data_IF_665322571377
#
_entry.id   IF_665322571377
#
_cell.length_a   1.000
_cell.length_b   1.000
_cell.length_c   1.000
_cell.angle_alpha   90.00
_cell.angle_beta   90.00
_cell.angle_gamma   90.00
#
_symmetry.space_group_name_H-M   'P 1'
#
loop_
_entity.id
_entity.type
_entity.pdbx_description
1 polymer ?
#
# COMPACT_ATOMS: atom_id res chain seq x y z
N UNK A 1 24.63 -12.23 7.60
CA UNK A 1 24.64 -11.12 7.29
C UNK A 1 23.90 -10.89 6.08
N UNK A 2 23.78 -11.39 5.08
CA UNK A 2 23.36 -11.64 3.77
C UNK A 2 21.77 -11.10 3.50
N UNK A 3 20.88 -12.39 4.70
CA UNK A 3 19.77 -12.29 4.46
C UNK A 3 18.69 -11.58 4.82
N UNK A 4 19.62 -10.57 6.23
CA UNK A 4 18.59 -9.71 6.41
C UNK A 4 18.36 -8.13 6.00
N UNK A 5 19.75 -8.34 4.81
CA UNK A 5 19.73 -7.26 3.64
C UNK A 5 19.20 -7.53 3.02
N UNK A 6 18.73 -8.21 2.57
CA UNK A 6 18.00 -9.00 1.54
C UNK A 6 16.44 -8.57 1.88
N UNK A 7 15.63 -9.47 2.95
CA UNK A 7 14.66 -9.45 3.00
C UNK A 7 14.22 -7.60 3.08
N UNK A 8 14.92 -7.03 3.78
CA UNK A 8 15.14 -5.50 3.50
C UNK A 8 14.92 -4.82 2.31
N UNK A 9 15.50 -5.09 1.17
CA UNK A 9 15.12 -4.64 0.00
C UNK A 9 13.61 -5.10 -0.84
N UNK A 10 13.77 -6.50 -0.48
CA UNK A 10 12.19 -6.81 -1.04
C UNK A 10 11.22 -6.03 -0.08
N UNK A 11 11.48 -5.66 1.11
CA UNK A 11 10.27 -4.81 1.78
C UNK A 11 9.99 -3.38 1.04
N UNK A 12 11.62 -2.77 0.98
CA UNK A 12 11.42 -1.09 0.53
C UNK A 12 11.22 -1.38 -1.38
N UNK A 13 11.38 -2.42 -1.64
CA UNK A 13 10.80 -3.29 -3.68
C UNK A 13 9.09 -3.19 -3.31
N UNK A 14 8.70 -3.79 -2.35
CA UNK A 14 7.64 -3.86 -2.30
C UNK A 14 6.88 -2.55 -1.94
N UNK A 15 7.21 -1.71 -1.28
CA UNK A 15 6.44 -0.01 -1.41
C UNK A 15 6.78 0.27 -1.92
N UNK A 16 7.81 0.04 -3.08
CA UNK A 16 7.89 0.86 -4.40
C UNK A 16 7.03 0.23 -5.10
N UNK A 17 6.99 -1.25 -5.34
CA UNK A 17 5.72 -1.54 -6.51
C UNK A 17 4.39 -0.77 -6.10
N UNK A 18 4.20 -0.64 -4.35
CA UNK A 18 2.69 -0.16 -4.13
C UNK A 18 2.42 1.03 -4.87
N UNK A 19 3.63 2.13 -4.91
CA UNK A 19 3.73 3.61 -4.76
C UNK A 19 3.54 3.35 -6.90
N UNK A 20 3.59 2.54 -7.36
CA UNK A 20 3.80 2.66 -8.85
C UNK A 20 1.87 2.01 -9.26
N UNK A 21 1.23 0.99 -8.46
CA UNK A 21 0.14 1.24 -8.64
C UNK A 21 -0.48 2.07 -8.14
N UNK A 22 -0.25 2.38 -7.35
CA UNK A 22 -1.31 3.47 -6.26
C UNK A 22 -1.11 4.84 -7.36
N UNK A 23 -0.01 5.44 -8.29
CA UNK A 23 0.33 6.42 -8.78
C UNK A 23 -0.20 6.07 -10.68
N UNK A 24 -0.83 4.77 -10.41
CA UNK A 24 -1.57 4.45 -12.00
C UNK A 24 -2.82 4.20 -11.43
N UNK A 25 -3.19 4.05 -10.36
CA UNK A 25 -4.70 4.11 -9.66
C UNK A 25 -4.85 5.27 -9.73
N UNK A 26 -4.47 6.62 -8.91
CA UNK A 26 -4.86 7.57 -8.79
C UNK A 26 -4.79 8.75 -10.30
N UNK A 27 -4.23 7.88 -11.55
CA UNK A 27 -4.29 8.74 -12.62
C UNK A 27 -5.53 7.97 -13.16
N UNK A 28 -5.86 7.00 -12.91
CA UNK A 28 -7.23 6.26 -14.06
C UNK A 28 -8.56 6.42 -13.25
N UNK A 29 -8.45 6.92 -11.61
CA UNK A 29 -9.45 7.53 -10.86
C UNK A 29 -9.78 9.19 -11.74
N UNK A 30 -8.81 9.91 -11.27
CA UNK A 30 -8.71 10.76 -12.27
C UNK A 30 -9.24 11.46 -13.57
N UNK A 31 -9.00 10.59 -14.02
CA UNK A 31 -9.56 10.16 -15.89
C UNK A 31 -10.93 9.62 -15.66
N UNK A 32 -11.35 9.02 -15.17
CA UNK A 32 -12.72 8.57 -14.73
C UNK A 32 -13.76 9.79 -14.29
N UNK A 33 -12.97 10.37 -13.25
CA UNK A 33 -14.07 11.71 -12.46
C UNK A 33 -13.63 12.65 -13.43
N UNK A 34 -13.06 12.95 -14.09
CA UNK A 34 -12.81 14.17 -15.41
C UNK A 34 -14.19 13.79 -16.76
N UNK A 35 -14.04 12.48 -16.70
CA UNK A 35 -14.89 12.50 -17.91
C UNK A 35 -16.23 12.10 -17.27
N UNK A 36 -16.32 11.70 -15.93
CA UNK A 36 -18.40 12.04 -15.53
C UNK A 36 -18.53 12.75 -14.99
N UNK A 37 -17.47 13.65 -14.79
CA UNK A 37 -18.18 15.41 -14.55
C UNK A 37 -18.27 15.95 -16.22
N UNK A 38 -17.71 15.91 -16.89
CA UNK A 38 -18.05 16.36 -18.30
C UNK A 38 -18.43 15.41 -19.39
N UNK A 39 -19.87 14.65 -19.39
CA UNK A 39 -20.05 13.88 -20.22
C UNK A 39 -20.03 14.56 -21.74
N UNK A 40 -18.97 13.82 -22.86
CA UNK A 40 -19.26 14.58 -24.19
C UNK A 40 -21.32 14.42 -24.65
N UNK A 41 -21.21 15.63 -25.19
CA UNK A 41 -23.06 15.83 -25.60
C UNK A 41 -23.18 14.44 -26.46
N UNK A 42 -24.46 13.59 -26.32
CA UNK A 42 -24.10 12.36 -27.20
C UNK A 42 -24.47 10.96 -26.23
N UNK A 43 -23.64 11.15 -25.05
CA UNK A 43 -23.45 10.00 -24.05
C UNK A 43 -24.67 9.62 -23.91
N UNK A 44 -25.61 8.67 -23.64
CA UNK A 44 -26.66 8.64 -22.91
C UNK A 44 -26.13 7.78 -21.31
N UNK A 45 -25.08 7.67 -21.54
CA UNK A 45 -24.44 7.17 -19.71
C UNK A 45 -25.06 8.18 -18.85
N UNK A 46 -25.92 7.37 -17.75
CA UNK A 46 -26.53 8.15 -17.13
C UNK A 46 -28.07 9.27 -17.54
N UNK A 47 -28.34 8.88 -18.25
CA UNK A 47 -29.37 9.73 -19.07
C UNK A 47 -28.20 11.09 -19.45
N UNK A 48 -27.56 11.40 -19.91
CA UNK A 48 -26.47 12.56 -20.13
C UNK A 48 -25.97 13.56 -19.36
N UNK A 49 -26.30 12.86 -17.73
CA UNK A 49 -25.85 13.98 -17.03
C UNK A 49 -25.04 13.77 -16.12
N UNK A 50 -23.87 14.66 -15.70
CA UNK A 50 -22.91 14.40 -14.83
C UNK A 50 -23.30 13.61 -13.44
N UNK A 51 -22.00 12.91 -13.22
CA UNK A 51 -22.18 11.89 -11.78
C UNK A 51 -20.84 11.59 -11.40
N UNK A 52 -20.82 11.32 -10.09
CA UNK A 52 -19.13 10.95 -9.52
C UNK A 52 -19.80 9.89 -8.95
N UNK A 53 -19.19 8.57 -9.58
CA UNK A 53 -18.89 7.39 -8.73
C UNK A 53 -18.55 7.25 -7.41
N UNK A 54 -19.39 6.84 -6.53
CA UNK A 54 -18.57 6.90 -4.92
C UNK A 54 -17.62 5.91 -4.77
N UNK A 55 -17.48 4.87 -5.02
CA UNK A 55 -16.78 3.69 -5.15
C UNK A 55 -15.08 4.35 -5.70
N UNK A 56 -15.48 5.49 -7.35
CA UNK A 56 -14.03 5.98 -7.40
C UNK A 56 -13.26 6.48 -6.39
N UNK A 57 -14.44 7.83 -6.01
CA UNK A 57 -14.07 8.58 -5.32
C UNK A 57 -13.40 8.08 -3.66
N UNK A 58 -13.92 6.47 -3.10
CA UNK A 58 -13.29 6.29 -2.27
C UNK A 58 -11.88 5.99 -2.84
N UNK A 59 -11.99 4.77 -3.75
CA UNK A 59 -10.15 5.01 -4.55
C UNK A 59 -9.46 5.64 -4.38
N UNK A 60 -9.74 6.73 -4.95
CA UNK A 60 -9.21 8.14 -5.05
C UNK A 60 -8.38 8.63 -3.69
N UNK A 61 -9.72 8.48 -2.77
CA UNK A 61 -8.75 8.81 -1.36
C UNK A 61 -8.34 7.89 -0.39
N UNK A 62 -8.18 6.77 -0.58
CA UNK A 62 -7.20 5.59 -0.38
C UNK A 62 -5.71 5.64 -1.53
N UNK A 63 -5.96 5.89 -2.76
CA UNK A 63 -4.28 6.58 -3.57
C UNK A 63 -4.21 7.43 -3.07
N UNK A 64 -4.83 8.78 -2.38
CA UNK A 64 -3.73 9.78 -1.83
C UNK A 64 -3.47 9.69 -0.61
N UNK A 65 -4.19 8.70 -0.02
CA UNK A 65 -3.32 8.50 1.17
C UNK A 65 -2.59 7.55 1.35
N UNK A 66 -2.54 6.70 0.35
CA UNK A 66 -0.86 5.17 0.15
C UNK A 66 -0.11 6.52 -0.57
N UNK A 67 -0.31 7.28 -1.31
CA UNK A 67 1.10 8.07 -2.00
C UNK A 67 1.50 9.16 -1.05
N UNK A 68 1.12 9.28 -0.19
CA UNK A 68 1.25 10.03 1.01
C UNK A 68 2.18 9.36 2.18
N UNK A 69 1.62 8.12 2.61
CA UNK A 69 2.51 7.29 3.68
C UNK A 69 3.06 6.71 2.95
N UNK A 70 2.61 5.83 2.38
CA UNK A 70 4.07 4.55 1.56
C UNK A 70 5.43 5.73 1.34
N UNK A 71 5.84 6.39 0.89
CA UNK A 71 7.14 7.55 1.08
C UNK A 71 7.46 8.26 2.10
N UNK A 72 6.75 8.14 3.10
CA UNK A 72 6.87 8.75 4.48
C UNK A 72 7.76 7.38 5.19
N UNK A 73 6.77 6.36 5.01
CA UNK A 73 7.57 4.88 6.03
C UNK A 73 8.35 4.43 5.37
N UNK A 74 8.57 4.80 3.89
CA UNK A 74 10.08 4.18 3.49
C UNK A 74 11.00 5.07 3.51
N UNK A 75 11.04 6.36 3.61
CA UNK A 75 12.13 7.12 4.35
C UNK A 75 12.80 6.87 5.54
N UNK A 76 11.68 6.57 6.80
CA UNK A 76 11.73 6.02 7.77
C UNK A 76 12.74 5.07 7.89
N UNK A 77 12.44 3.90 7.04
CA UNK A 77 13.09 2.43 6.88
C UNK A 77 14.67 2.77 6.59
N UNK A 78 14.62 3.92 5.17
CA UNK A 78 15.75 4.27 4.57
C UNK A 78 16.82 4.98 5.45
N UNK A 79 16.33 6.38 6.43
CA UNK A 79 17.17 6.97 6.99
C UNK A 79 17.52 6.29 8.43
N UNK A 80 17.23 5.33 8.51
CA UNK A 80 16.64 4.37 10.19
C UNK A 80 16.74 5.80 11.11
N UNK A 81 15.24 6.14 10.82
CA UNK A 81 15.36 7.19 12.12
C UNK A 81 14.21 6.53 13.00
N UNK A 82 15.25 6.63 14.50
CA UNK A 82 14.93 5.49 15.87
C UNK A 82 13.70 6.92 16.82
N UNK A 83 13.54 7.58 16.04
CA UNK A 83 13.34 8.37 17.19
C UNK A 83 11.46 9.01 16.76
N UNK A 84 10.93 8.36 17.71
CA UNK A 84 8.98 8.70 17.88
C UNK A 84 8.84 7.57 17.85
N UNK A 85 7.23 7.83 17.90
CA UNK A 85 5.90 6.40 18.21
C UNK A 85 5.90 5.73 16.55
N UNK A 86 6.39 7.10 15.42
CA UNK A 86 5.96 6.96 14.11
C UNK A 86 6.83 5.65 13.15
N UNK A 87 7.88 5.42 14.46
CA UNK A 87 9.18 4.41 14.02
C UNK A 87 8.83 2.95 14.64
N UNK A 88 8.19 2.98 15.74
CA UNK A 88 7.39 1.92 15.77
C UNK A 88 6.43 0.47 15.00
N UNK A 89 6.80 -1.08 15.00
CA UNK A 89 6.42 -1.74 14.30
C UNK A 89 4.94 -1.85 14.37
N UNK A 90 4.49 -1.94 15.19
CA UNK A 90 3.03 -1.46 15.57
C UNK A 90 2.19 -0.69 14.87
N UNK A 91 3.14 0.75 14.74
CA UNK A 91 2.28 1.57 13.97
C UNK A 91 2.21 1.60 11.99
N UNK A 92 3.24 0.73 11.91
CA UNK A 92 3.24 0.01 10.44
C UNK A 92 2.24 -1.06 10.19
N UNK A 93 1.72 -1.67 11.20
CA UNK A 93 0.94 -2.99 10.75
C UNK A 93 -0.61 -2.05 11.28
N UNK A 94 -0.36 -0.78 12.33
CA UNK A 94 -2.03 -0.33 12.22
C UNK A 94 -2.61 0.43 10.96
N UNK A 95 -1.17 0.94 10.05
CA UNK A 95 -1.62 2.00 8.91
C UNK A 95 -1.38 0.89 7.90
N UNK A 96 -0.90 -0.60 7.59
CA UNK A 96 -1.14 -1.06 6.39
C UNK A 96 -2.66 -1.59 7.02
N UNK A 97 -2.86 -1.81 7.96
CA UNK A 97 -4.59 -2.24 7.87
C UNK A 97 -5.35 -1.62 7.39
N UNK A 98 -5.12 -0.05 7.91
CA UNK A 98 -6.11 0.72 7.61
C UNK A 98 -6.48 1.12 6.44
N UNK A 99 -5.28 1.24 5.73
CA UNK A 99 -4.80 1.29 4.18
C UNK A 99 -5.35 -0.22 3.35
N UNK A 100 -5.09 -1.49 4.25
CA UNK A 100 -5.85 -2.78 3.63
C UNK A 100 -6.99 -2.72 3.68
N UNK A 101 -7.80 -2.03 4.53
CA UNK A 101 -9.58 -1.53 4.35
C UNK A 101 -9.92 -0.62 3.93
N UNK A 102 -9.37 0.20 3.36
CA UNK A 102 -9.45 1.08 2.37
C UNK A 102 -9.70 0.47 0.80
N UNK A 103 -8.35 -0.12 0.37
CA UNK A 103 -8.19 -0.65 -0.84
C UNK A 103 -9.80 -1.82 -0.83
N UNK A 104 -10.17 -2.68 -0.09
CA UNK A 104 -10.58 -3.65 -0.14
C UNK A 104 -11.87 -3.18 -0.64
N UNK A 105 -12.32 -2.33 0.99
CA UNK A 105 -13.70 -1.71 0.67
C UNK A 105 -13.94 -1.05 -0.94
N UNK A 106 -13.14 -0.06 -1.07
CA UNK A 106 -13.46 0.86 -2.20
C UNK A 106 -13.14 -0.43 -3.77
N UNK A 107 -12.58 -1.07 -3.63
CA UNK A 107 -12.17 -2.25 -4.79
C UNK A 107 -13.67 -3.07 -4.81
N UNK A 108 -13.83 -3.91 -3.70
CA UNK A 108 -15.14 -4.54 -3.61
C UNK A 108 -16.14 -3.66 -4.10
N UNK A 109 -16.58 -2.77 -3.92
CA UNK A 109 -17.73 -1.69 -3.94
C UNK A 109 -17.32 -1.59 -5.50
N UNK A 110 -16.65 -1.13 -6.21
CA UNK A 110 -16.35 -1.07 -7.22
C UNK A 110 -16.53 -2.33 -8.31
N UNK A 111 -16.07 -3.42 -7.59
CA UNK A 111 -16.40 -4.64 -8.34
C UNK A 111 -17.96 -5.45 -8.26
N UNK A 112 -18.65 -4.76 -7.46
CA UNK A 112 -20.27 -5.01 -7.27
C UNK A 112 -20.80 -3.90 -8.46
N UNK A 113 -20.55 -3.02 -8.69
CA UNK A 113 -20.87 -1.54 -9.56
C UNK A 113 -20.60 -2.06 -10.86
N UNK A 114 -19.25 -2.45 -11.22
CA UNK A 114 -18.93 -3.27 -12.26
C UNK A 114 -18.50 -4.98 -12.43
N UNK A 115 -19.37 -5.38 -12.66
CA UNK A 115 -18.94 -6.80 -13.17
C UNK A 115 -18.00 -7.21 -13.55
N UNK A 116 -17.22 -7.81 -13.89
CA UNK A 116 -16.45 -8.38 -14.97
C UNK A 116 -16.79 -9.06 -16.19
N UNK A 117 -18.10 -9.25 -15.66
CA UNK A 117 -18.72 -9.68 -17.46
C UNK A 117 -19.28 -8.74 -18.02
N UNK A 118 -19.61 -8.18 -17.57
CA UNK A 118 -20.15 -6.52 -18.67
C UNK A 118 -19.14 -6.39 -18.66
N UNK A 119 -17.96 -6.01 -18.23
CA UNK A 119 -16.66 -4.88 -18.97
C UNK A 119 -16.16 -5.90 -19.89
N UNK A 120 -15.70 -7.21 -19.97
CA UNK A 120 -15.40 -7.83 -21.02
C UNK A 120 -16.45 -7.59 -22.21
N UNK A 121 -17.92 -7.66 -21.88
CA UNK A 121 -18.08 -7.25 -23.27
C UNK A 121 -18.01 -5.75 -23.98
N UNK A 122 -17.94 -5.38 -22.71
CA UNK A 122 -17.60 -3.53 -23.64
C UNK A 122 -16.37 -3.21 -23.74
N UNK A 123 -15.44 -3.89 -24.21
CA UNK A 123 -14.18 -3.70 -24.40
C UNK A 123 -14.04 -2.95 -25.72
N UNK A 124 -14.38 -2.64 -26.60
CA UNK A 124 -14.77 -1.36 -27.83
C UNK A 124 -14.74 -0.40 -27.10
N UNK A 125 -15.40 0.53 -26.37
CA UNK A 125 -15.77 1.58 -25.64
C UNK A 125 -14.22 1.68 -24.73
N UNK A 126 -13.61 2.80 -24.88
CA UNK A 126 -12.70 3.62 -24.25
C UNK A 126 -12.65 3.46 -22.49
N UNK A 127 -14.05 3.94 -22.43
CA UNK A 127 -14.23 4.28 -20.56
C UNK A 127 -14.43 2.54 -20.49
N UNK A 128 -15.22 1.46 -20.66
CA UNK A 128 -14.59 0.12 -20.07
C UNK A 128 -13.33 -0.29 -20.08
N UNK A 129 -12.28 -0.10 -21.04
CA UNK A 129 -10.97 -0.05 -20.82
C UNK A 129 -10.46 0.50 -19.55
N UNK A 130 -10.46 1.81 -19.29
CA UNK A 130 -10.57 2.89 -18.43
C UNK A 130 -10.55 2.23 -16.70
N UNK A 131 -12.04 1.78 -16.94
CA UNK A 131 -12.60 0.44 -15.66
C UNK A 131 -12.09 -0.49 -15.54
N UNK A 132 -11.55 -1.01 -16.76
CA UNK A 132 -10.69 -2.86 -16.45
C UNK A 132 -9.14 -2.16 -15.69
N UNK A 133 -8.99 -1.37 -16.75
CA UNK A 133 -7.58 -0.96 -16.02
C UNK A 133 -7.22 -0.62 -13.99
N UNK A 134 -8.62 0.38 -13.95
CA UNK A 134 -8.68 0.78 -12.41
C UNK A 134 -8.93 -0.40 -11.84
N UNK A 135 -9.85 -0.76 -11.97
CA UNK A 135 -10.26 -2.48 -11.40
C UNK A 135 -9.35 -3.41 -10.82
N UNK A 136 -8.39 -3.85 -12.41
CA UNK A 136 -6.98 -4.47 -12.17
C UNK A 136 -5.41 -3.59 -11.38
N UNK A 137 -5.44 -1.98 -11.68
CA UNK A 137 -4.69 -1.37 -10.36
C UNK A 137 -5.06 -1.42 -8.82
N UNK A 138 -6.81 -1.81 -9.00
CA UNK A 138 -6.97 -1.71 -7.34
C UNK A 138 -6.39 -2.76 -6.25
N UNK A 139 -6.57 -4.20 -7.49
CA UNK A 139 -6.49 -5.51 -7.22
C UNK A 139 -5.03 -5.75 -6.90
N UNK A 140 -4.31 -5.51 -7.91
CA UNK A 140 -2.82 -5.40 -7.46
C UNK A 140 -2.33 -4.97 -6.40
N UNK A 141 -2.86 -3.20 -6.13
CA UNK A 141 -2.29 -2.92 -5.22
C UNK A 141 -3.00 -3.58 -3.65
N UNK A 142 -3.87 -4.16 -3.65
CA UNK A 142 -4.62 -4.32 -2.52
C UNK A 142 -3.52 -6.02 -2.30
N UNK A 143 -3.38 -6.60 -2.71
CA UNK A 143 -2.73 -7.93 -2.86
C UNK A 143 -1.20 -7.41 -2.70
N UNK A 144 -0.68 -6.55 -2.97
CA UNK A 144 0.83 -5.53 -2.71
C UNK A 144 0.76 -5.48 -0.89
N UNK A 145 -0.81 -5.13 -0.57
CA UNK A 145 -0.63 -4.41 0.84
C UNK A 145 -0.85 -5.60 1.49
N UNK A 146 -1.67 -6.83 1.22
CA UNK A 146 -1.69 -7.99 1.84
C UNK A 146 -0.64 -8.53 1.75
N UNK A 147 0.52 -9.11 0.79
CA UNK A 147 1.56 -9.40 1.50
C UNK A 147 2.77 -8.42 2.34
N UNK A 148 2.65 -7.20 2.19
CA UNK A 148 3.32 -6.44 3.10
C UNK A 148 2.79 -6.38 4.42
N UNK A 149 1.42 -6.24 4.75
CA UNK A 149 0.86 -6.36 5.86
C UNK A 149 1.02 -7.54 6.59
N UNK A 150 0.77 -8.93 6.04
CA UNK A 150 1.28 -10.34 6.68
C UNK A 150 3.15 -10.28 6.81
N UNK A 151 3.33 -10.24 5.63
CA UNK A 151 4.92 -10.50 5.80
C UNK A 151 5.24 -9.34 7.15
N UNK A 152 4.52 -8.30 7.63
CA UNK A 152 5.19 -7.60 8.68
C UNK A 152 4.74 -7.82 9.96
N UNK A 153 3.04 -8.64 9.88
CA UNK A 153 2.99 -9.03 11.32
C UNK A 153 3.15 -10.34 11.12
N UNK A 154 3.56 -11.24 10.64
CA UNK A 154 4.54 -12.51 10.77
C UNK A 154 5.88 -12.14 11.35
N UNK A 155 6.87 -11.45 10.90
CA UNK A 155 8.03 -10.70 11.74
C UNK A 155 7.64 -10.15 13.21
N UNK A 156 6.67 -9.24 13.53
CA UNK A 156 6.30 -8.36 14.33
C UNK A 156 5.48 -9.58 15.63
N UNK A 157 4.90 -10.89 14.96
CA UNK A 157 4.37 -12.35 15.67
C UNK A 157 5.67 -12.95 16.25
N UNK A 158 6.53 -13.65 15.11
CA UNK A 158 7.41 -14.42 15.37
C UNK A 158 8.70 -13.92 16.58
N UNK A 159 8.87 -12.78 16.29
CA UNK A 159 9.39 -12.01 16.92
C UNK A 159 9.61 -11.55 17.97
N UNK A 160 8.29 -11.21 18.43
CA UNK A 160 7.70 -10.22 19.78
C UNK A 160 8.13 -9.48 18.96
N UNK A 161 8.51 -8.28 18.26
CA UNK A 161 8.77 -7.13 17.95
C UNK A 161 7.55 -5.95 17.98
N UNK A 162 6.88 -6.26 18.46
CA UNK A 162 5.73 -5.12 18.37
C UNK A 162 6.31 -3.59 18.67
N UNK A 163 7.24 -3.01 20.04
CA UNK A 163 7.84 -2.05 20.04
C UNK A 163 9.20 -1.57 19.93
N UNK A 164 9.84 -2.50 19.03
CA UNK A 164 10.67 -2.67 18.62
C UNK A 164 10.75 -1.56 16.96
N UNK A 165 11.54 -1.31 16.89
CA UNK A 165 11.77 -0.11 15.82
C UNK A 165 11.67 -0.74 14.38
N UNK A 166 11.20 -0.24 13.34
CA UNK A 166 10.77 -0.67 12.10
C UNK A 166 11.74 -0.80 10.98
N UNK A 167 12.63 -0.11 11.51
CA UNK A 167 13.97 -0.30 10.84
C UNK A 167 14.71 -1.99 11.33
N UNK A 168 14.13 -2.43 12.13
CA UNK A 168 14.58 -3.78 12.64
C UNK A 168 13.41 -4.98 12.27
N UNK A 169 12.77 -4.70 12.33
CA UNK A 169 11.22 -5.23 12.02
C UNK A 169 11.46 -6.90 11.22
N UNK A 170 12.29 -6.40 10.36
CA UNK A 170 12.51 -7.42 8.88
C UNK A 170 13.56 -7.94 8.98
N UNK A 171 14.95 -7.83 10.17
CA UNK A 171 16.37 -8.03 10.11
C UNK A 171 16.49 -8.95 11.16
N UNK A 172 17.40 -9.58 11.19
CA UNK A 172 18.10 -10.27 12.21
C UNK A 172 18.33 -10.11 13.52
N UNK A 173 17.77 -9.81 14.69
CA UNK A 173 18.32 -9.86 15.87
C UNK A 173 20.01 -10.21 16.52
N UNK A 174 20.68 -11.30 15.48
CA UNK A 174 21.98 -11.14 15.84
C UNK A 174 22.94 -10.40 16.44
N UNK A 175 22.49 -9.30 15.60
CA UNK A 175 23.03 -7.81 15.98
C UNK A 175 23.18 -7.20 17.30
N UNK A 176 22.02 -7.40 18.01
CA UNK A 176 21.93 -6.30 19.42
C UNK A 176 22.45 -7.35 20.42
N UNK A 177 22.60 -8.51 20.27
CA UNK A 177 22.85 -9.35 21.58
C UNK A 177 24.78 -8.95 21.42
N UNK A 178 25.32 -9.25 20.18
CA UNK A 178 26.41 -8.83 20.19
C UNK A 178 27.16 -7.75 20.47
N UNK A 179 26.48 -6.85 20.29
CA UNK A 179 26.64 -6.04 20.63
C UNK A 179 26.86 -5.24 22.31
N UNK A 180 25.50 -5.98 22.59
CA UNK A 180 25.54 -6.30 24.72
C UNK A 180 26.69 -7.02 25.26
N UNK A 181 26.72 -8.24 24.43
CA UNK A 181 28.48 -8.90 24.68
C UNK A 181 29.54 -8.21 24.76
N UNK A 182 29.85 -7.48 23.56
CA UNK A 182 31.12 -6.69 23.90
C UNK A 182 31.08 -5.27 24.30
N UNK A 183 30.30 -4.60 24.77
CA UNK A 183 29.92 -3.80 25.55
C UNK A 183 30.29 -4.06 27.38
N UNK A 184 29.99 -5.37 27.60
CA UNK A 184 29.53 -6.37 28.91
C UNK A 184 31.34 -6.65 29.16
N UNK A 185 31.57 -7.38 28.36
CA UNK A 185 32.98 -7.97 28.09
C UNK A 185 34.49 -7.09 28.49
N UNK A 186 33.90 -5.67 27.91
CA UNK A 186 35.06 -4.48 28.04
C UNK A 186 34.66 -4.33 29.37
N UNK A 187 33.58 -4.39 29.95
CA UNK A 187 33.32 -3.30 31.22
C UNK A 187 33.91 -4.39 32.73
N UNK A 188 33.94 -5.79 32.75
CA UNK A 188 34.78 -6.87 33.24
C UNK A 188 36.08 -7.22 33.15
N UNK A 189 36.78 -6.22 32.38
CA UNK A 189 38.22 -6.35 32.32
C UNK A 189 39.47 -5.39 32.37
N UNK A 190 38.76 -4.63 34.03
CA UNK A 190 39.40 -3.95 34.57
C UNK A 190 39.26 -4.35 36.00
#
# INVERSE_FOLDING_TARGET
MTRAVELRKIRLGLYFVLLIWTFLLLATCAARIAYTQNLPKGDTLNGGNDFTDPSVAELLFAAIITLLLAPCVMAIIHKRMERGMLSRTWFEVALLFVLWMFWLGGTAAATNVWPADVLARCVRFSQCQLLQALLAFAWLGWITLTVLLLGTLYFAVTERAWHSHMNGAWADRTFVFSRKLTTEGSANAV
#
